data_IF_697711219892
#
_entry.id   IF_697711219892
#
_cell.length_a   1.000
_cell.length_b   1.000
_cell.length_c   1.000
_cell.angle_alpha   90.00
_cell.angle_beta   90.00
_cell.angle_gamma   90.00
#
_symmetry.space_group_name_H-M   'P 1'
#
loop_
_entity.id
_entity.type
_entity.pdbx_description
1 polymer ?
#
# COMPACT_ATOMS: atom_id res chain seq x y z
N UNK A 1 -1.86 6.21 -3.52
CA UNK A 1 -2.94 6.55 -3.32
C UNK A 1 -3.20 6.23 -1.61
N UNK A 2 -2.85 5.47 -1.09
CA UNK A 2 -3.04 5.26 0.10
C UNK A 2 -2.35 6.37 0.81
N UNK A 3 -1.18 7.64 0.19
CA UNK A 3 -0.39 8.44 1.35
C UNK A 3 -1.07 9.69 1.38
N UNK A 4 -2.30 9.85 -0.02
CA UNK A 4 -3.09 11.21 -0.12
C UNK A 4 -4.39 10.82 1.13
N UNK A 5 -4.88 9.50 0.98
CA UNK A 5 -6.13 9.03 2.05
C UNK A 5 -5.66 9.41 3.68
N UNK A 6 -4.08 8.71 3.54
CA UNK A 6 -3.46 8.71 5.15
C UNK A 6 -2.94 10.26 5.43
N UNK A 7 -2.72 11.40 4.60
CA UNK A 7 -2.43 12.74 4.70
C UNK A 7 -3.51 13.17 5.23
N UNK A 8 -4.90 12.91 4.93
CA UNK A 8 -6.24 13.68 5.01
C UNK A 8 -6.51 13.27 6.11
N UNK A 9 -6.47 11.85 6.34
CA UNK A 9 -7.03 11.55 7.80
C UNK A 9 -6.36 11.62 9.16
N UNK A 10 -4.97 11.73 8.75
CA UNK A 10 -4.13 12.25 10.18
C UNK A 10 -4.05 13.67 10.10
N UNK A 11 -4.30 14.34 8.80
CA UNK A 11 -4.43 16.29 8.95
C UNK A 11 -5.66 16.35 9.56
N UNK A 12 -6.80 15.73 9.09
CA UNK A 12 -7.67 16.64 9.34
C UNK A 12 -8.50 17.28 10.49
N UNK A 13 -7.85 16.48 12.05
CA UNK A 13 -8.06 17.00 13.41
C UNK A 13 -7.39 18.31 13.44
N UNK A 14 -6.25 18.57 12.44
CA UNK A 14 -5.21 19.67 12.98
C UNK A 14 -5.45 21.28 11.86
N UNK A 15 -6.73 20.66 11.16
CA UNK A 15 -7.10 21.66 9.98
C UNK A 15 -7.54 23.20 10.48
N UNK A 16 -7.01 24.35 9.91
CA UNK A 16 -7.70 26.01 10.66
C UNK A 16 -6.70 25.92 11.71
N UNK A 17 -5.30 25.31 11.50
CA UNK A 17 -4.46 25.80 13.23
C UNK A 17 -4.87 25.93 14.36
N UNK A 18 -5.55 23.93 14.49
CA UNK A 18 -6.06 23.46 15.65
C UNK A 18 -4.98 22.84 16.71
N UNK A 19 -3.81 22.26 15.66
CA UNK A 19 -2.96 22.06 16.51
C UNK A 19 -1.60 22.95 16.94
N UNK A 20 -0.55 22.44 18.04
CA UNK A 20 0.50 23.37 18.25
C UNK A 20 1.47 23.36 17.13
N UNK A 21 1.42 23.01 15.83
CA UNK A 21 2.50 23.02 14.84
C UNK A 21 3.72 22.58 15.05
N UNK A 22 3.65 21.09 15.92
CA UNK A 22 4.43 20.54 15.77
C UNK A 22 4.68 19.25 15.26
N UNK A 23 5.67 18.57 15.33
CA UNK A 23 6.17 16.76 15.13
C UNK A 23 5.26 15.60 16.09
N UNK A 24 5.51 16.49 17.48
CA UNK A 24 4.90 15.29 18.47
C UNK A 24 3.50 15.84 18.66
N UNK A 25 2.72 14.37 18.01
CA UNK A 25 1.27 14.07 18.21
C UNK A 25 1.33 12.61 17.89
N UNK A 26 0.18 12.29 18.37
CA UNK A 26 -0.47 10.83 18.48
C UNK A 26 -1.01 10.79 16.61
N UNK A 27 -0.82 9.76 16.35
CA UNK A 27 -0.69 9.66 14.83
C UNK A 27 -2.32 9.44 14.26
N UNK A 28 -2.53 8.75 15.06
CA UNK A 28 -4.39 8.50 15.24
C UNK A 28 -4.97 8.53 16.21
N UNK A 29 -6.13 9.33 15.96
CA UNK A 29 -7.16 9.66 17.16
C UNK A 29 -8.53 9.92 16.89
N UNK A 30 -9.05 9.45 17.63
CA UNK A 30 -11.14 9.56 17.58
C UNK A 30 -11.01 10.82 16.47
N UNK A 31 -10.34 11.61 16.40
CA UNK A 31 -10.91 12.86 15.56
C UNK A 31 -10.65 12.85 14.06
N UNK A 32 -9.40 11.91 13.60
CA UNK A 32 -9.07 11.67 12.18
C UNK A 32 -10.48 10.52 11.50
N UNK A 33 -10.45 11.44 10.47
CA UNK A 33 -11.85 10.59 9.72
C UNK A 33 -10.74 11.70 8.25
N UNK A 34 -11.58 11.05 6.89
CA UNK A 34 -11.63 11.30 5.80
C UNK A 34 -12.61 12.73 5.37
N UNK A 35 -11.56 13.40 4.68
CA UNK A 35 -12.58 14.41 4.15
C UNK A 35 -12.68 14.85 2.39
N UNK A 36 -12.88 15.50 1.76
CA UNK A 36 -12.97 15.71 0.55
C UNK A 36 -11.84 15.29 -0.34
N UNK A 37 -10.42 15.37 0.19
CA UNK A 37 -9.23 14.79 -0.28
C UNK A 37 -9.30 13.72 -0.69
N UNK A 38 -9.42 12.71 0.19
CA UNK A 38 -9.56 11.28 0.28
C UNK A 38 -11.13 10.63 -0.74
N UNK A 39 -12.04 11.64 -0.90
CA UNK A 39 -13.13 11.51 -1.75
C UNK A 39 -13.33 11.58 -3.27
N UNK A 40 -12.29 12.66 -3.62
CA UNK A 40 -11.98 12.82 -4.55
C UNK A 40 -10.83 12.22 -5.46
N UNK A 41 -9.92 12.02 -4.40
CA UNK A 41 -8.96 11.24 -4.79
C UNK A 41 -9.70 9.79 -5.45
N UNK A 42 -10.36 9.22 -4.45
CA UNK A 42 -11.35 8.10 -5.26
C UNK A 42 -11.75 8.33 -6.11
N UNK A 43 -12.40 8.94 -6.28
CA UNK A 43 -12.84 9.40 -7.57
C UNK A 43 -12.40 9.49 -8.98
N UNK A 44 -11.29 10.07 -8.67
CA UNK A 44 -10.29 10.13 -9.73
C UNK A 44 -9.41 8.84 -10.22
N UNK A 45 -9.58 8.35 -9.38
CA UNK A 45 -9.07 6.60 -9.36
C UNK A 45 -10.25 6.07 -10.43
N UNK A 46 -11.11 6.32 -9.80
CA UNK A 46 -12.21 5.30 -10.63
C UNK A 46 -12.12 5.50 -12.06
N UNK A 47 -12.55 6.86 -12.45
CA UNK A 47 -12.60 7.76 -13.55
C UNK A 47 -11.24 7.28 -14.30
N UNK A 48 -10.41 7.30 -14.17
CA UNK A 48 -9.08 6.45 -14.80
C UNK A 48 -8.87 5.10 -15.10
N UNK A 49 -9.44 4.35 -14.30
CA UNK A 49 -9.28 3.11 -14.18
C UNK A 49 -10.71 2.61 -15.61
N UNK A 50 -11.32 3.14 -15.65
CA UNK A 50 -12.53 2.75 -16.08
C UNK A 50 -12.39 3.20 -18.02
N UNK A 51 -11.60 3.89 -17.66
CA UNK A 51 -11.48 4.77 -18.89
C UNK A 51 -10.04 4.26 -19.81
N UNK A 52 -9.17 3.77 -18.77
CA UNK A 52 -8.15 3.55 -19.12
C UNK A 52 -7.09 4.39 -19.81
N UNK A 53 -5.82 3.62 -20.13
CA UNK A 53 -4.90 4.75 -20.17
C UNK A 53 -4.58 5.12 -21.73
N UNK A 54 -4.99 5.40 -22.91
CA UNK A 54 -5.19 5.40 -23.51
C UNK A 54 -6.38 6.88 -24.08
N UNK A 55 -7.18 7.09 -23.03
CA UNK A 55 -8.54 7.72 -23.22
C UNK A 55 -7.65 9.16 -23.44
N UNK A 56 -8.55 10.07 -24.10
CA UNK A 56 -8.50 11.20 -24.88
C UNK A 56 -8.74 12.43 -24.03
N UNK A 57 -8.15 13.61 -23.69
CA UNK A 57 -8.51 14.53 -22.85
C UNK A 57 -10.33 15.05 -23.09
N UNK A 58 -10.88 14.77 -23.72
CA UNK A 58 -12.51 14.52 -23.53
C UNK A 58 -13.27 13.83 -22.59
N UNK A 59 -12.41 12.38 -23.06
CA UNK A 59 -12.92 11.05 -22.48
C UNK A 59 -12.62 11.59 -20.83
N UNK A 60 -11.18 11.62 -20.87
CA UNK A 60 -10.74 12.06 -19.23
C UNK A 60 -11.93 12.72 -18.79
N UNK A 61 -12.19 14.38 -18.81
CA UNK A 61 -13.23 15.19 -18.19
C UNK A 61 -14.20 14.67 -18.13
N UNK A 62 -14.99 13.98 -19.24
CA UNK A 62 -16.22 13.70 -18.77
C UNK A 62 -16.51 12.34 -17.96
N UNK A 63 -15.43 12.15 -17.94
CA UNK A 63 -15.04 10.78 -16.71
C UNK A 63 -14.94 11.26 -15.19
N UNK A 64 -14.00 12.38 -15.26
CA UNK A 64 -13.88 12.62 -14.18
C UNK A 64 -14.68 13.44 -13.46
N UNK A 65 -15.44 14.12 -14.15
CA UNK A 65 -16.70 14.91 -14.02
C UNK A 65 -17.77 14.56 -13.56
N UNK A 66 -18.08 13.20 -14.13
CA UNK A 66 -19.14 12.22 -13.70
C UNK A 66 -18.73 11.16 -12.38
N UNK A 67 -18.03 10.97 -12.45
CA UNK A 67 -17.41 10.43 -10.75
C UNK A 67 -16.85 11.28 -9.53
N UNK A 68 -16.65 12.51 -10.06
CA UNK A 68 -16.41 13.22 -8.65
C UNK A 68 -17.70 13.93 -8.44
N UNK A 69 -18.94 13.95 -9.28
CA UNK A 69 -19.73 14.48 -8.83
C UNK A 69 -20.84 13.25 -8.28
N UNK A 70 -20.70 12.13 -8.64
CA UNK A 70 -21.03 10.78 -7.78
C UNK A 70 -20.83 10.70 -6.78
N UNK A 71 -19.16 10.25 -6.52
CA UNK A 71 -19.29 10.51 -4.87
C UNK A 71 -19.70 11.68 -4.35
N UNK A 72 -18.90 12.76 -4.57
CA UNK A 72 -19.44 14.02 -3.94
C UNK A 72 -20.62 14.33 -3.54
N UNK A 73 -21.58 13.91 -4.19
CA UNK A 73 -22.87 13.41 -3.88
C UNK A 73 -23.13 12.36 -3.08
N UNK A 74 -22.72 11.43 -2.92
CA UNK A 74 -23.00 10.51 -1.92
C UNK A 74 -21.86 10.57 -0.45
N UNK A 75 -21.30 11.62 -0.37
CA UNK A 75 -20.30 12.14 0.45
C UNK A 75 -20.23 13.90 0.76
N UNK A 76 -21.76 14.32 1.09
CA UNK A 76 -22.35 15.83 0.77
C UNK A 76 -21.34 16.39 2.28
N UNK A 77 -20.93 15.76 2.80
CA UNK A 77 -20.50 16.55 4.32
C UNK A 77 -18.60 16.23 4.52
N UNK A 78 -18.24 15.62 3.23
CA UNK A 78 -17.07 15.63 3.32
C UNK A 78 -15.81 16.86 3.48
N UNK A 79 -16.18 18.00 3.92
CA UNK A 79 -15.58 19.24 3.67
C UNK A 79 -15.48 20.43 2.23
N UNK A 80 -16.17 19.99 1.38
CA UNK A 80 -15.98 20.71 0.23
C UNK A 80 -16.19 22.51 0.29
N UNK A 81 -15.17 22.74 -0.43
CA UNK A 81 -15.06 24.49 -0.58
C UNK A 81 -16.73 24.80 -1.19
N UNK A 82 -16.80 26.53 -1.18
CA UNK A 82 -18.51 26.80 -1.29
C UNK A 82 -18.58 26.82 -2.70
N UNK A 83 -17.77 26.72 -3.82
CA UNK A 83 -17.79 26.84 -5.38
C UNK A 83 -17.91 25.84 -5.36
N UNK A 84 -16.82 24.73 -5.23
CA UNK A 84 -16.75 23.34 -5.50
C UNK A 84 -17.98 22.40 -5.07
N UNK A 85 -19.11 22.81 -4.36
CA UNK A 85 -20.15 22.13 -3.38
C UNK A 85 -21.05 22.72 -4.25
N UNK A 86 -21.20 23.72 -4.89
CA UNK A 86 -22.17 24.25 -6.50
C UNK A 86 -21.87 23.32 -7.31
N UNK A 87 -20.42 23.37 -7.96
CA UNK A 87 -20.23 22.56 -8.89
C UNK A 87 -20.83 20.85 -8.79
N UNK A 88 -20.72 20.25 -7.83
CA UNK A 88 -21.30 19.07 -7.63
C UNK A 88 -22.87 19.00 -7.69
N UNK A 89 -23.38 19.52 -7.91
CA UNK A 89 -24.83 20.00 -7.99
C UNK A 89 -25.41 20.45 -9.15
N UNK A 90 -24.50 20.81 -9.34
CA UNK A 90 -25.04 21.33 -11.04
C UNK A 90 -25.31 20.12 -12.22
N UNK A 91 -25.88 20.27 -12.97
CA UNK A 91 -26.65 19.45 -13.66
C UNK A 91 -25.70 19.60 -15.02
N UNK A 92 -25.07 20.42 -15.35
CA UNK A 92 -24.04 20.62 -16.57
C UNK A 92 -22.52 21.22 -15.95
N UNK A 93 -21.99 20.96 -15.00
CA UNK A 93 -21.06 21.84 -14.35
C UNK A 93 -20.16 22.45 -15.11
N UNK A 94 -19.39 23.17 -15.29
CA UNK A 94 -18.22 24.31 -15.98
C UNK A 94 -17.15 24.91 -15.42
N UNK A 95 -16.25 24.51 -15.16
CA UNK A 95 -14.87 25.00 -14.22
C UNK A 95 -14.93 26.63 -14.65
N UNK A 96 -14.79 26.77 -13.07
CA UNK A 96 -14.91 28.37 -12.74
C UNK A 96 -13.78 29.47 -12.63
N UNK A 97 -12.67 28.66 -13.08
CA UNK A 97 -11.34 29.14 -12.80
C UNK A 97 -10.55 29.39 -11.12
N UNK A 98 -10.79 28.16 -10.63
CA UNK A 98 -10.39 28.13 -9.23
C UNK A 98 -8.86 28.16 -9.36
N UNK A 99 -7.96 28.50 -8.47
CA UNK A 99 -6.37 28.55 -8.28
C UNK A 99 -6.32 27.72 -7.12
N UNK A 100 -7.31 27.04 -6.52
CA UNK A 100 -7.00 26.29 -5.00
C UNK A 100 -6.37 24.99 -5.08
N UNK A 101 -6.18 24.81 -4.36
CA UNK A 101 -4.77 23.13 -3.94
C UNK A 101 -5.73 22.15 -4.24
N UNK A 102 -7.14 21.87 -4.41
CA UNK A 102 -8.03 21.06 -4.41
C UNK A 102 -7.87 20.08 -5.74
N UNK A 103 -7.40 21.05 -6.82
CA UNK A 103 -7.00 20.12 -8.17
C UNK A 103 -5.29 19.40 -7.53
N UNK A 104 -4.31 19.38 -6.67
CA UNK A 104 -3.70 18.89 -6.50
C UNK A 104 -4.25 17.54 -5.16
N UNK A 105 -4.33 18.47 -4.46
CA UNK A 105 -4.66 17.12 -3.74
C UNK A 105 -5.46 15.86 -3.74
N UNK A 106 -6.13 15.54 -5.21
CA UNK A 106 -6.79 14.71 -5.49
C UNK A 106 -6.15 14.33 -6.75
N UNK A 107 -4.81 14.74 -7.49
CA UNK A 107 -4.10 13.60 -8.84
C UNK A 107 -3.46 12.92 -8.34
N UNK A 108 -3.42 12.11 -7.61
CA UNK A 108 -2.37 11.02 -7.04
C UNK A 108 -2.57 10.02 -8.01
N UNK A 109 -3.49 9.58 -8.36
CA UNK A 109 -4.10 8.33 -9.36
C UNK A 109 -3.05 8.81 -10.52
N UNK A 110 -3.44 9.80 -11.40
CA UNK A 110 -2.56 10.20 -12.02
C UNK A 110 -1.10 10.68 -12.41
N UNK A 111 -0.56 10.22 -11.27
CA UNK A 111 1.21 10.38 -10.79
C UNK A 111 1.69 8.68 -11.22
N UNK A 112 0.70 8.05 -10.77
CA UNK A 112 0.65 6.26 -10.89
C UNK A 112 0.64 5.46 -12.38
N UNK A 113 -0.71 6.26 -12.91
CA UNK A 113 -1.25 5.15 -13.74
C UNK A 113 -0.41 4.88 -15.31
N UNK A 114 0.22 6.10 -15.48
CA UNK A 114 1.21 6.36 -17.13
C UNK A 114 2.30 6.17 -17.06
N UNK A 115 2.92 5.48 -18.13
CA UNK A 115 3.96 4.85 -18.16
C UNK A 115 5.06 6.27 -18.73
N UNK A 116 4.58 7.60 -18.90
CA UNK A 116 5.64 8.76 -19.26
C UNK A 116 4.97 9.95 -18.44
N UNK A 117 6.23 10.98 -18.31
CA UNK A 117 6.13 11.64 -17.46
C UNK A 117 5.26 13.30 -18.80
N UNK A 118 5.04 12.82 -20.00
CA UNK A 118 3.94 13.86 -20.65
C UNK A 118 3.03 13.26 -20.44
N UNK A 119 2.56 12.21 -20.43
CA UNK A 119 1.65 11.43 -20.23
C UNK A 119 0.59 11.95 -18.90
N UNK A 120 1.59 11.46 -17.85
CA UNK A 120 0.89 11.98 -16.51
C UNK A 120 0.66 13.62 -16.42
N UNK A 121 1.50 14.43 -16.76
CA UNK A 121 1.09 15.74 -17.15
C UNK A 121 -0.04 16.45 -17.69
N UNK A 122 -0.56 15.91 -19.09
CA UNK A 122 -1.98 15.87 -19.69
C UNK A 122 -2.78 15.15 -19.04
N UNK A 123 -2.59 13.84 -18.64
CA UNK A 123 -3.73 13.61 -17.57
C UNK A 123 -4.30 14.42 -16.43
N UNK A 124 -2.78 14.87 -15.72
CA UNK A 124 -3.04 15.93 -14.82
C UNK A 124 -3.80 17.30 -14.66
N UNK A 125 -3.36 17.43 -16.05
CA UNK A 125 -3.66 19.01 -16.24
C UNK A 125 -5.75 18.48 -16.71
N UNK A 126 -5.99 17.69 -17.64
CA UNK A 126 -7.73 17.25 -17.22
C UNK A 126 -8.18 17.36 -16.36
N UNK A 127 -7.49 16.39 -15.27
CA UNK A 127 -8.44 16.33 -14.43
C UNK A 127 -8.60 17.54 -13.17
N UNK A 128 -7.19 18.33 -13.49
CA UNK A 128 -7.45 19.69 -13.15
C UNK A 128 -8.75 20.70 -13.60
N UNK A 129 -8.85 20.56 -14.56
CA UNK A 129 -9.00 21.79 -15.84
C UNK A 129 -10.76 21.68 -15.57
N UNK A 130 -11.65 20.63 -15.24
CA UNK A 130 -12.95 20.65 -14.85
C UNK A 130 -13.15 21.54 -13.90
N UNK A 131 -12.38 22.15 -12.85
CA UNK A 131 -12.63 22.62 -11.70
C UNK A 131 -11.59 23.76 -11.82
N UNK A 132 -11.03 23.52 -12.01
CA UNK A 132 -9.62 24.83 -11.66
C UNK A 132 -9.03 25.20 -12.73
N UNK A 133 -9.34 25.52 -14.15
CA UNK A 133 -8.98 25.88 -15.22
C UNK A 133 -8.23 26.95 -14.99
N UNK A 134 -7.85 27.65 -13.49
CA UNK A 134 -6.88 28.98 -13.61
C UNK A 134 -5.58 27.92 -14.07
N UNK A 135 -4.33 28.77 -14.51
CA UNK A 135 -3.28 28.02 -14.46
C UNK A 135 -2.03 27.94 -13.19
N UNK A 136 -2.46 28.60 -12.35
CA UNK A 136 -1.63 28.21 -10.99
C UNK A 136 -2.72 26.71 -10.25
N UNK A 137 -4.07 26.51 -10.52
CA UNK A 137 -4.99 25.23 -10.10
C UNK A 137 -3.97 24.09 -11.11
N UNK A 138 -4.06 24.27 -11.96
CA UNK A 138 -3.44 23.35 -13.37
C UNK A 138 -1.76 22.98 -12.81
N UNK A 139 -0.91 24.00 -12.84
CA UNK A 139 0.08 24.17 -12.22
C UNK A 139 0.60 23.07 -11.06
N UNK A 140 -0.49 23.34 -10.14
CA UNK A 140 -0.17 22.61 -8.45
C UNK A 140 -0.83 21.23 -8.84
N UNK A 141 -1.88 20.82 -9.65
CA UNK A 141 -2.17 19.29 -9.79
C UNK A 141 -0.60 18.86 -10.50
N UNK A 142 -0.17 19.48 -11.61
CA UNK A 142 0.73 18.73 -12.51
C UNK A 142 1.91 18.60 -11.62
N UNK A 143 2.60 19.78 -11.12
CA UNK A 143 3.73 19.71 -10.15
C UNK A 143 3.80 18.33 -9.68
N UNK A 144 2.22 18.29 -8.51
CA UNK A 144 1.87 17.02 -7.65
C UNK A 144 2.22 15.73 -8.84
N UNK A 145 1.13 15.31 -9.15
CA UNK A 145 1.17 14.50 -10.15
C UNK A 145 3.14 14.27 -10.90
N UNK A 146 3.52 14.95 -11.45
CA UNK A 146 5.19 15.00 -11.66
C UNK A 146 6.12 14.64 -10.80
N UNK A 147 5.84 15.20 -9.40
CA UNK A 147 6.85 14.48 -8.21
C UNK A 147 6.48 13.05 -7.68
N UNK A 148 5.39 12.62 -8.23
CA UNK A 148 4.78 10.85 -7.69
C UNK A 148 5.53 10.03 -8.72
N UNK A 149 5.14 10.84 -9.46
CA UNK A 149 5.85 10.50 -11.09
C UNK A 149 7.00 10.03 -11.22
N UNK A 150 8.23 11.02 -10.44
CA UNK A 150 9.13 11.13 -10.75
C UNK A 150 10.20 10.01 -9.34
N UNK A 151 9.22 10.44 -8.19
CA UNK A 151 9.67 9.58 -7.18
C UNK A 151 9.28 7.81 -7.38
N UNK A 152 8.78 7.32 -7.82
CA UNK A 152 8.52 5.87 -8.16
C UNK A 152 9.26 5.46 -9.30
N UNK A 153 10.02 6.70 -10.02
CA UNK A 153 10.96 6.23 -11.01
C UNK A 153 12.18 6.38 -10.82
N UNK A 154 12.18 6.12 -8.84
CA UNK A 154 13.68 6.07 -8.39
C UNK A 154 14.41 7.72 -8.44
N UNK A 155 14.06 8.69 -9.43
CA UNK A 155 14.27 9.79 -8.95
C UNK A 155 14.50 10.40 -7.37
N UNK A 156 15.97 10.75 -6.85
CA UNK A 156 16.02 11.28 -6.01
C UNK A 156 15.75 12.56 -5.35
N UNK A 157 16.03 13.03 -4.38
CA UNK A 157 14.78 14.85 -3.57
C UNK A 157 15.51 15.63 -4.52
N UNK A 158 17.25 15.69 -4.48
CA UNK A 158 17.32 16.94 -5.56
C UNK A 158 16.89 17.22 -6.62
N UNK A 159 16.88 15.82 -7.06
CA UNK A 159 16.36 15.40 -9.18
C UNK A 159 14.69 16.17 -8.73
N UNK A 160 13.77 15.21 -7.83
CA UNK A 160 12.86 16.18 -7.94
C UNK A 160 12.69 17.60 -7.89
N UNK A 161 13.39 18.20 -6.58
CA UNK A 161 13.24 19.47 -6.65
C UNK A 161 13.45 20.60 -7.51
N UNK A 162 15.40 19.63 -8.54
CA UNK A 162 15.20 20.84 -9.16
C UNK A 162 14.26 20.87 -10.57
N UNK A 163 13.34 19.43 -10.57
CA UNK A 163 12.46 19.60 -11.65
C UNK A 163 11.77 20.62 -11.40
N UNK A 164 11.22 20.60 -10.53
CA UNK A 164 10.29 21.51 -9.41
C UNK A 164 10.77 22.98 -9.91
N UNK A 165 11.60 23.25 -9.72
CA UNK A 165 12.04 24.96 -9.57
C UNK A 165 12.42 25.21 -10.76
N UNK A 166 12.68 24.31 -12.08
CA UNK A 166 12.69 24.40 -13.52
C UNK A 166 11.73 24.33 -14.25
N UNK A 167 10.82 23.26 -13.65
CA UNK A 167 9.65 23.44 -14.73
C UNK A 167 8.65 24.33 -14.11
N UNK A 168 8.38 24.17 -13.10
CA UNK A 168 7.14 24.66 -12.73
C UNK A 168 7.52 26.62 -11.63
N UNK A 169 8.81 26.59 -11.25
CA UNK A 169 8.66 28.04 -10.84
C UNK A 169 8.94 27.89 -9.51
N UNK A 170 8.10 26.76 -8.49
CA UNK A 170 8.52 26.80 -7.41
C UNK A 170 9.77 27.50 -6.58
N UNK A 171 9.46 27.61 -5.44
CA UNK A 171 10.81 28.18 -4.43
C UNK A 171 10.70 27.13 -3.52
N UNK A 172 11.38 26.09 -3.78
CA UNK A 172 11.65 25.07 -2.37
C UNK A 172 12.82 25.29 -1.86
N UNK A 173 13.67 26.39 -1.74
CA UNK A 173 14.82 27.10 -0.75
C UNK A 173 14.59 27.10 0.65
N UNK A 174 13.44 27.62 0.83
CA UNK A 174 12.80 27.72 2.31
C UNK A 174 12.79 25.93 3.30
N UNK A 175 13.22 26.21 4.41
CA UNK A 175 13.41 25.11 4.85
C UNK A 175 11.96 25.07 5.70
N UNK A 176 11.52 23.69 6.29
CA UNK A 176 10.59 23.52 7.04
C UNK A 176 10.65 24.42 8.62
N UNK A 177 11.71 24.83 9.14
CA UNK A 177 11.42 26.01 10.51
C UNK A 177 11.45 26.85 10.06
N UNK A 178 11.74 27.91 8.33
CA UNK A 178 11.63 29.04 8.25
C UNK A 178 10.64 29.00 7.79
N UNK A 179 9.90 28.04 7.17
CA UNK A 179 7.77 28.39 6.91
C UNK A 179 7.46 28.13 7.87
N UNK A 180 7.38 27.17 9.22
CA UNK A 180 6.22 27.06 9.94
C UNK A 180 6.31 28.36 10.97
N UNK A 181 6.49 29.25 11.25
CA UNK A 181 6.09 30.29 12.18
C UNK A 181 5.31 31.23 11.69
N UNK A 182 5.12 31.02 10.02
CA UNK A 182 3.91 32.16 9.13
C UNK A 182 3.63 31.20 8.62
N UNK A 183 3.40 30.01 8.13
CA UNK A 183 2.06 29.41 7.49
C UNK A 183 1.01 29.75 8.33
N UNK A 184 -0.37 29.21 7.42
CA UNK A 184 -1.38 29.36 8.15
C UNK A 184 -2.52 28.89 7.17
N UNK A 185 -3.12 28.71 7.71
CA UNK A 185 -4.35 28.49 6.51
C UNK A 185 -4.47 29.12 5.29
N UNK A 186 -4.31 28.22 4.32
CA UNK A 186 -4.24 28.80 2.92
C UNK A 186 -4.96 28.33 1.78
N UNK A 187 -5.66 28.48 0.81
CA UNK A 187 -6.42 27.18 0.37
C UNK A 187 -5.55 27.29 -1.54
N UNK A 188 -4.86 27.67 -2.00
CA UNK A 188 -4.07 28.27 -2.95
C UNK A 188 -3.15 26.90 -3.70
N UNK A 189 -2.96 26.79 -4.46
CA UNK A 189 -1.74 25.77 -5.11
C UNK A 189 -0.31 26.90 -4.89
N UNK A 190 -0.32 27.73 -5.17
CA UNK A 190 0.91 28.13 -4.84
C UNK A 190 1.39 28.31 -3.59
N UNK A 191 0.49 28.52 -2.45
CA UNK A 191 1.24 28.81 -0.87
C UNK A 191 1.04 27.39 -0.79
N UNK A 192 -0.27 26.22 -1.38
CA UNK A 192 0.07 24.73 -0.89
C UNK A 192 1.08 23.97 -1.24
N UNK A 193 1.23 24.00 -2.39
CA UNK A 193 1.73 22.81 -3.24
C UNK A 193 3.41 22.96 -2.92
N UNK A 194 4.23 24.22 -3.07
CA UNK A 194 5.55 24.41 -2.47
C UNK A 194 5.84 23.43 -0.97
N UNK A 195 5.14 23.73 -0.04
CA UNK A 195 5.42 23.73 1.50
C UNK A 195 5.01 22.12 1.56
N UNK A 196 3.94 21.51 0.41
CA UNK A 196 3.86 20.47 0.70
C UNK A 196 4.89 19.63 0.10
N UNK A 197 5.47 19.57 -0.98
CA UNK A 197 6.89 19.50 -2.00
C UNK A 197 7.79 19.60 -0.59
N UNK A 198 8.20 20.68 -0.17
CA UNK A 198 9.14 21.04 1.21
C UNK A 198 9.42 20.19 2.08
N UNK A 199 7.79 19.58 2.85
CA UNK A 199 7.89 18.77 4.02
C UNK A 199 7.97 17.30 3.33
N UNK A 200 8.03 16.75 1.99
CA UNK A 200 8.07 15.88 1.43
C UNK A 200 9.59 15.66 1.42
N UNK A 201 10.43 16.27 1.34
CA UNK A 201 11.90 16.77 0.47
C UNK A 201 12.52 16.82 1.80
N UNK A 202 12.52 17.31 3.11
CA UNK A 202 12.83 17.20 4.50
C UNK A 202 12.31 16.02 5.02
N UNK A 203 11.88 14.97 4.78
CA UNK A 203 11.05 13.79 5.53
C UNK A 203 11.88 12.74 5.70
N UNK A 204 12.42 11.54 6.53
CA UNK A 204 13.20 10.98 6.65
C UNK A 204 12.41 9.36 6.07
N UNK A 205 11.10 9.13 6.57
CA UNK A 205 10.20 8.55 6.29
C UNK A 205 8.70 8.86 5.61
N UNK A 206 7.59 7.68 5.19
CA UNK A 206 6.47 8.22 4.98
C UNK A 206 5.64 8.99 6.22
N UNK A 207 6.12 8.73 7.43
CA UNK A 207 5.37 8.89 8.55
C UNK A 207 5.82 10.72 9.50
N UNK A 208 7.34 10.50 8.86
CA UNK A 208 8.07 11.49 8.94
C UNK A 208 7.49 12.40 8.40
N UNK A 209 7.28 12.83 6.92
CA UNK A 209 7.07 13.64 5.62
C UNK A 209 5.26 13.76 5.74
N UNK A 210 4.24 12.98 6.58
CA UNK A 210 2.92 13.48 7.51
C UNK A 210 2.73 14.25 8.45
N UNK A 211 4.01 13.98 9.30
CA UNK A 211 4.49 14.82 10.81
C UNK A 211 4.76 16.15 10.25
N UNK A 212 5.66 16.62 9.03
CA UNK A 212 6.61 17.43 8.75
C UNK A 212 5.30 18.36 7.96
N UNK A 213 4.35 18.02 7.19
CA UNK A 213 3.72 18.58 6.75
C UNK A 213 2.33 19.18 8.04
N UNK A 214 2.12 18.32 8.45
CA UNK A 214 0.99 18.45 9.98
C UNK A 214 1.84 20.17 10.65
N UNK A 215 2.69 19.71 11.11
CA UNK A 215 3.84 21.00 12.16
C UNK A 215 3.97 22.15 11.23
N UNK A 216 3.66 21.88 9.88
CA UNK A 216 3.29 23.42 9.41
C UNK A 216 2.02 24.78 9.77
N UNK A 217 0.95 23.48 10.18
CA UNK A 217 -0.19 23.64 10.36
C UNK A 217 -1.14 24.41 8.79
N UNK A 218 -2.39 25.38 9.48
CA UNK A 218 -2.92 25.74 8.13
C UNK A 218 -4.18 24.71 7.10
N UNK A 219 -3.90 24.36 6.63
CA UNK A 219 -4.71 23.62 5.39
C UNK A 219 -4.59 22.05 5.20
N UNK A 220 -3.93 21.76 7.01
CA UNK A 220 -3.23 20.39 7.24
C UNK A 220 -3.07 19.06 6.48
N UNK A 221 -4.91 18.62 6.59
CA UNK A 221 -5.23 18.25 5.73
C UNK A 221 -5.30 17.75 4.11
N UNK A 222 -5.39 18.97 3.82
CA UNK A 222 -4.83 19.14 2.45
C UNK A 222 -2.88 19.36 2.05
N UNK A 223 -2.48 19.71 2.93
CA UNK A 223 -1.03 19.57 2.64
C UNK A 223 -0.67 18.62 3.19
N UNK A 224 -0.98 17.78 3.79
CA UNK A 224 -0.41 16.15 4.46
C UNK A 224 -0.89 15.57 3.34
N UNK A 225 -2.08 15.59 2.81
CA UNK A 225 -2.36 14.64 1.62
C UNK A 225 -1.14 14.87 0.22
N UNK A 226 -0.79 16.05 -0.60
CA UNK A 226 -0.21 16.19 -1.69
C UNK A 226 0.86 15.83 -0.99
N UNK A 227 1.23 15.88 0.57
CA UNK A 227 2.69 15.31 0.94
C UNK A 227 2.77 14.01 0.89
N UNK A 228 1.83 13.25 1.63
CA UNK A 228 1.95 12.03 1.33
C UNK A 228 1.49 10.93 0.59
N UNK A 229 1.07 12.12 -0.45
CA UNK A 229 1.04 10.95 -1.85
C UNK A 229 2.05 11.23 -2.73
N UNK A 230 3.18 12.05 -2.59
CA UNK A 230 4.70 12.34 -2.79
C UNK A 230 5.76 10.80 -2.11
N UNK A 231 5.32 11.45 -0.77
CA UNK A 231 6.51 9.87 0.01
C UNK A 231 5.84 8.85 -0.13
N UNK A 232 4.46 8.77 -0.42
CA UNK A 232 4.01 7.21 -0.82
C UNK A 232 5.00 6.85 -1.97
N UNK A 233 4.91 7.61 -2.74
CA UNK A 233 5.91 6.86 -4.28
C UNK A 233 7.33 6.99 -3.68
N UNK A 234 8.07 7.46 -2.77
CA UNK A 234 9.48 7.21 -2.76
C UNK A 234 9.94 6.43 -1.37
N UNK A 235 8.80 6.74 -0.50
CA UNK A 235 9.46 5.89 0.80
C UNK A 235 8.81 4.52 0.79
N UNK A 236 7.54 3.93 -0.20
CA UNK A 236 6.52 3.42 0.55
C UNK A 236 5.60 3.30 1.51
N UNK A 237 4.33 3.17 1.92
CA UNK A 237 4.02 2.67 3.09
C UNK A 237 4.18 1.29 4.11
N UNK A 238 4.26 1.92 5.19
CA UNK A 238 4.10 0.75 5.91
C UNK A 238 2.59 -0.16 6.10
N UNK A 239 2.66 -1.24 6.27
CA UNK A 239 1.21 -2.59 6.04
C UNK A 239 0.39 -2.32 7.25
N UNK A 240 1.42 -1.58 8.64
CA UNK A 240 0.19 -1.32 9.29
C UNK A 240 -0.46 -0.09 9.06
N UNK A 241 0.42 0.95 8.70
CA UNK A 241 -0.52 2.37 8.15
C UNK A 241 -1.85 1.94 6.65
N UNK A 242 -1.27 0.72 6.30
CA UNK A 242 -2.55 0.72 5.12
C UNK A 242 -3.76 -0.10 5.71
N UNK A 243 -3.28 -0.91 6.18
CA UNK A 243 -4.59 -1.63 7.10
C UNK A 243 -5.03 -0.51 7.94
N UNK A 244 -4.70 0.22 8.72
CA UNK A 244 -5.34 1.30 9.60
C UNK A 244 -6.06 2.11 8.45
N UNK A 245 -5.64 2.78 7.30
CA UNK A 245 -6.17 3.42 6.74
C UNK A 245 -7.63 2.80 5.77
N UNK A 246 -7.74 1.40 5.71
CA UNK A 246 -8.24 0.66 5.42
C UNK A 246 -9.96 0.59 6.22
N UNK A 247 -9.21 -0.28 7.47
CA UNK A 247 -10.48 0.51 8.29
C UNK A 247 -10.41 1.45 9.14
N UNK A 248 -10.52 2.67 8.48
CA UNK A 248 -11.04 4.14 9.06
C UNK A 248 -11.64 4.88 7.22
N UNK A 249 -11.93 4.35 6.27
CA UNK A 249 -12.40 4.47 5.16
C UNK A 249 -13.68 3.41 4.83
N UNK A 250 -14.66 3.86 3.88
CA UNK A 250 -15.73 3.32 3.57
C UNK A 250 -15.39 1.78 2.38
N UNK A 251 -16.25 0.77 2.45
CA UNK A 251 -15.86 -0.31 1.90
C UNK A 251 -15.95 0.09 0.69
N UNK A 252 -16.66 1.39 0.06
CA UNK A 252 -16.88 1.43 -1.39
C UNK A 252 -15.61 1.74 -1.45
N UNK A 253 -14.43 3.03 -1.07
CA UNK A 253 -13.44 3.39 -1.13
C UNK A 253 -12.46 2.16 -1.40
N UNK A 254 -12.42 1.30 -0.48
CA UNK A 254 -11.62 0.74 -0.29
C UNK A 254 -12.03 -0.32 -1.28
N UNK A 255 -13.12 -0.33 -1.84
CA UNK A 255 -13.38 -1.59 -3.49
C UNK A 255 -12.20 -0.42 -4.97
N UNK A 256 -12.06 0.83 -4.35
CA UNK A 256 -11.42 1.30 -5.69
C UNK A 256 -9.96 1.39 -5.60
N UNK A 257 -9.97 1.45 -4.12
CA UNK A 257 -7.98 0.88 -3.73
C UNK A 257 -7.71 -0.62 -4.28
N UNK A 258 -8.94 -1.73 -4.42
CA UNK A 258 -8.06 -2.75 -4.33
C UNK A 258 -8.30 -2.88 -6.30
N UNK A 259 -9.18 -2.10 -7.04
CA UNK A 259 -9.24 -2.15 -8.35
C UNK A 259 -7.84 -1.41 -8.48
N UNK A 260 -7.30 -0.13 -7.93
CA UNK A 260 -6.18 0.45 -8.64
C UNK A 260 -5.17 -0.33 -8.14
N UNK A 261 -4.53 -1.22 -7.14
CA UNK A 261 -3.71 -1.97 -6.89
C UNK A 261 -3.43 -2.67 -7.86
N UNK A 262 -4.50 -3.42 -8.50
CA UNK A 262 -4.86 -4.50 -9.42
C UNK A 262 -4.33 -3.77 -10.64
N UNK A 263 -4.66 -2.78 -11.29
CA UNK A 263 -4.11 -1.79 -12.00
C UNK A 263 -2.80 -1.77 -12.00
N UNK A 264 -1.85 -1.12 -10.68
CA UNK A 264 -0.73 -1.01 -10.40
C UNK A 264 0.36 -2.20 -10.74
N UNK A 265 -0.44 -3.58 -11.20
CA UNK A 265 0.51 -4.83 -10.81
C UNK A 265 0.96 -4.95 -9.09
N UNK A 266 0.43 -3.79 -8.59
CA UNK A 266 0.68 -4.21 -6.54
C UNK A 266 -0.02 -5.26 -6.08
N UNK A 267 -0.90 -5.79 -6.56
CA UNK A 267 -1.33 -6.96 -6.47
C UNK A 267 0.13 -7.76 -6.38
N UNK A 268 0.10 -7.90 -4.80
CA UNK A 268 0.38 -9.31 -4.10
C UNK A 268 -0.50 -10.39 -4.09
N UNK A 269 -0.93 -10.29 -5.69
CA UNK A 269 -1.36 -11.38 -6.35
C UNK A 269 -0.12 -12.23 -6.85
N UNK A 270 0.68 -13.02 -5.76
CA UNK A 270 0.18 -13.97 -5.93
C UNK A 270 0.76 -14.63 -4.34
N UNK A 271 1.46 -13.97 -3.60
CA UNK A 271 1.38 -13.82 -2.68
C UNK A 271 -0.20 -14.27 -1.41
N UNK A 272 -0.90 -13.01 -1.68
CA UNK A 272 -1.86 -12.96 -0.71
C UNK A 272 -3.19 -13.62 -0.92
N UNK A 273 -3.45 -13.89 -1.85
CA UNK A 273 -4.91 -14.63 -2.19
C UNK A 273 -4.65 -15.72 -2.18
N UNK A 274 -3.60 -16.96 -2.72
CA UNK A 274 -3.42 -17.82 -2.04
C UNK A 274 -3.04 -18.23 -0.70
N UNK A 275 -2.56 -17.85 0.39
CA UNK A 275 -2.28 -17.89 1.80
C UNK A 275 -3.62 -16.79 2.20
N UNK A 276 -4.75 -16.73 1.73
CA UNK A 276 -5.83 -15.80 2.14
C UNK A 276 -6.88 -17.27 2.44
N UNK A 277 -7.28 -17.12 3.52
CA UNK A 277 -8.33 -18.45 4.11
C UNK A 277 -7.85 -19.61 5.26
N UNK A 278 -6.12 -18.94 5.26
CA UNK A 278 -5.00 -20.04 6.18
C UNK A 278 -5.81 -19.33 7.79
N UNK A 279 -6.04 -18.45 7.94
CA UNK A 279 -6.90 -18.45 9.43
C UNK A 279 -7.66 -19.48 9.46
N UNK A 280 -8.46 -19.99 8.93
CA UNK A 280 -9.57 -21.21 9.12
C UNK A 280 -8.05 -22.62 9.17
N UNK A 281 -7.28 -22.61 8.89
CA UNK A 281 -6.39 -23.41 9.49
C UNK A 281 -6.15 -23.15 11.10
N UNK A 282 -5.52 -21.99 11.12
CA UNK A 282 -5.41 -21.18 12.32
C UNK A 282 -5.90 -21.40 13.59
N UNK A 283 -7.06 -20.73 13.18
CA UNK A 283 -8.32 -20.83 14.33
C UNK A 283 -8.82 -22.83 14.16
N UNK A 284 -8.40 -23.81 13.59
CA UNK A 284 -8.97 -24.64 13.88
C UNK A 284 -7.51 -25.37 14.75
N UNK A 285 -6.04 -25.00 14.24
CA UNK A 285 -5.23 -25.16 15.30
C UNK A 285 -5.29 -24.76 16.80
N UNK A 286 -5.84 -23.32 17.13
CA UNK A 286 -5.84 -22.87 18.50
C UNK A 286 -7.41 -24.14 18.89
N UNK A 287 -8.17 -24.08 18.18
CA UNK A 287 -9.28 -24.82 18.93
C UNK A 287 -9.20 -26.31 19.23
N UNK A 288 -7.88 -26.89 18.52
CA UNK A 288 -7.22 -28.26 19.20
C UNK A 288 -6.10 -28.21 20.08
N UNK A 289 -5.47 -26.96 20.48
CA UNK A 289 -5.12 -26.94 22.07
C UNK A 289 -6.11 -26.59 22.96
N UNK A 290 -7.56 -25.64 22.18
CA UNK A 290 -8.65 -25.48 23.64
C UNK A 290 -9.03 -26.67 23.68
N UNK A 291 -9.86 -27.65 22.77
CA UNK A 291 -10.47 -28.86 23.24
C UNK A 291 -9.52 -30.13 23.49
N UNK A 292 -8.46 -29.95 23.10
CA UNK A 292 -7.69 -31.68 22.94
C UNK A 292 -8.73 -32.47 22.69
N UNK A 293 -9.34 -32.66 21.71
CA UNK A 293 -10.33 -34.06 21.21
C UNK A 293 -9.84 -34.48 20.00
N UNK A 294 -10.94 -35.49 19.39
CA UNK A 294 -10.93 -35.89 18.16
C UNK A 294 -11.85 -35.56 17.08
N UNK A 295 -12.70 -34.87 17.52
CA UNK A 295 -13.37 -33.62 16.27
C UNK A 295 -13.02 -32.46 16.46
N UNK A 296 -11.70 -31.54 16.91
CA UNK A 296 -10.91 -30.77 16.43
C UNK A 296 -9.75 -31.09 16.02
N UNK A 297 -9.34 -32.47 16.15
CA UNK A 297 -8.01 -32.69 15.38
C UNK A 297 -8.89 -32.69 14.03
N UNK A 298 -10.08 -33.75 13.44
CA UNK A 298 -10.91 -33.45 12.41
C UNK A 298 -10.60 -32.14 11.41
N UNK A 299 -11.12 -31.01 12.41
CA UNK A 299 -11.48 -29.99 12.16
C UNK A 299 -9.95 -29.73 11.35
N UNK A 300 -8.89 -29.65 12.24
CA UNK A 300 -7.76 -29.14 11.32
C UNK A 300 -7.56 -29.53 10.12
N UNK A 301 -7.40 -30.84 10.00
CA UNK A 301 -7.58 -31.74 8.97
C UNK A 301 -8.72 -31.50 8.06
N UNK A 302 -9.59 -31.25 8.36
CA UNK A 302 -10.98 -29.99 7.11
C UNK A 302 -10.55 -29.15 6.75
N UNK A 303 -10.23 -28.36 7.30
CA UNK A 303 -9.31 -26.88 6.96
C UNK A 303 -8.36 -26.86 6.06
N UNK A 304 -7.25 -28.12 6.02
CA UNK A 304 -6.20 -28.32 5.25
C UNK A 304 -7.12 -28.65 4.37
N UNK A 305 -7.48 -29.84 3.97
CA UNK A 305 -8.35 -30.29 2.34
C UNK A 305 -8.78 -29.41 1.79
N UNK A 306 -9.81 -28.33 2.67
CA UNK A 306 -10.51 -27.33 2.17
C UNK A 306 -9.49 -26.29 1.37
N UNK A 307 -8.22 -25.82 2.21
CA UNK A 307 -7.50 -24.94 1.59
C UNK A 307 -6.70 -25.70 0.32
N UNK A 308 -6.22 -27.12 0.75
CA UNK A 308 -5.83 -27.66 -0.86
C UNK A 308 -6.19 -27.95 -1.96
N UNK A 309 -7.74 -28.27 -1.86
CA UNK A 309 -8.99 -28.03 -3.05
C UNK A 309 -9.02 -26.37 -3.61
N UNK A 310 -8.58 -25.40 -3.02
CA UNK A 310 -8.38 -24.05 -3.05
C UNK A 310 -7.34 -23.49 -4.08
N UNK A 311 -6.55 -24.55 -3.95
CA UNK A 311 -4.91 -24.55 -4.24
C UNK A 311 -4.12 -23.54 -3.08
N UNK A 312 -4.65 -23.39 -1.98
CA UNK A 312 -3.69 -22.80 -1.11
C UNK A 312 -2.66 -23.01 -0.77
N UNK A 313 -1.80 -22.36 -0.12
CA UNK A 313 -0.24 -22.54 -0.14
C UNK A 313 0.37 -21.72 1.55
N UNK A 314 1.07 -22.68 1.73
CA UNK A 314 1.92 -21.40 2.92
C UNK A 314 3.33 -21.31 2.41
N UNK A 315 3.98 -20.47 3.33
CA UNK A 315 5.19 -20.21 3.12
C UNK A 315 6.26 -20.88 3.78
N UNK A 316 7.35 -21.67 3.02
CA UNK A 316 8.04 -22.60 2.95
C UNK A 316 9.59 -22.13 3.15
N UNK A 317 10.38 -22.05 4.42
CA UNK A 317 11.72 -21.77 4.10
C UNK A 317 12.74 -22.65 3.62
N UNK A 318 13.97 -22.17 2.93
CA UNK A 318 14.88 -22.60 2.46
C UNK A 318 16.20 -22.05 2.66
N UNK A 319 17.04 -23.24 2.66
CA UNK A 319 18.33 -22.95 3.32
C UNK A 319 19.60 -23.10 1.74
N UNK A 320 20.37 -22.30 1.66
CA UNK A 320 21.63 -22.13 0.51
C UNK A 320 22.34 -23.78 1.04
N UNK A 321 22.47 -24.58 0.17
CA UNK A 321 23.48 -25.66 -0.16
C UNK A 321 24.80 -24.84 -0.18
N UNK A 322 25.60 -25.16 0.35
CA UNK A 322 27.22 -24.65 0.34
C UNK A 322 27.12 -23.14 0.39
N UNK A 323 27.89 -22.26 -0.43
CA UNK A 323 28.02 -21.23 -0.24
C UNK A 323 26.90 -20.29 0.07
N UNK A 324 26.59 -19.61 1.07
CA UNK A 324 25.62 -18.38 1.19
C UNK A 324 25.13 -17.89 0.00
N UNK A 325 23.82 -17.66 -0.14
CA UNK A 325 23.25 -17.25 -1.62
C UNK A 325 24.34 -15.68 -2.14
N UNK A 326 24.26 -14.74 -1.03
CA UNK A 326 24.97 -13.50 -1.10
C UNK A 326 26.30 -13.48 0.12
N UNK A 327 27.10 -14.51 0.36
CA UNK A 327 27.98 -14.98 1.04
C UNK A 327 29.54 -13.63 0.77
N UNK A 328 29.72 -13.27 -0.30
CA UNK A 328 30.40 -12.13 -0.49
C UNK A 328 30.11 -10.81 -1.06
N UNK A 329 28.97 -10.64 -0.68
CA UNK A 329 27.65 -9.38 -0.73
C UNK A 329 28.04 -8.26 -0.05
N UNK A 330 29.14 -7.18 -0.36
CA UNK A 330 29.26 -6.02 0.89
C UNK A 330 27.98 -5.39 0.52
N UNK A 331 27.27 -5.39 1.08
CA UNK A 331 25.73 -4.79 0.98
C UNK A 331 25.94 -3.09 1.59
N UNK A 332 26.78 -3.01 1.79
CA UNK A 332 27.40 -1.32 1.98
C UNK A 332 28.01 -0.80 0.96
N UNK A 333 28.44 -1.55 -0.28
CA UNK A 333 29.01 -0.89 -1.14
C UNK A 333 27.89 -1.36 -2.50
N UNK A 334 26.77 -1.69 -2.18
CA UNK A 334 25.53 -1.33 -3.59
C UNK A 334 25.17 -0.24 -3.48
N UNK A 335 25.18 0.60 -4.83
CA UNK A 335 24.02 1.19 -4.65
C UNK A 335 22.83 1.42 -5.40
N UNK A 336 21.95 2.12 -5.39
CA UNK A 336 20.40 2.26 -5.97
C UNK A 336 20.90 1.68 -7.37
N UNK A 337 20.19 0.84 -8.41
CA UNK A 337 20.53 0.28 -9.62
C UNK A 337 21.77 -0.36 -10.03
N UNK A 338 22.44 -0.92 -8.99
CA UNK A 338 23.42 -1.99 -9.45
C UNK A 338 22.55 -3.10 -9.29
N UNK A 339 22.78 -3.80 -10.92
CA UNK A 339 22.79 -5.28 -11.03
C UNK A 339 23.51 -6.29 -10.18
N UNK A 340 23.44 -6.70 -9.37
CA UNK A 340 24.05 -7.87 -8.47
C UNK A 340 23.97 -9.60 -9.27
N UNK A 341 25.32 -9.79 -9.86
CA UNK A 341 25.17 -11.18 -10.59
C UNK A 341 25.87 -12.61 -9.59
N UNK A 342 25.72 -12.99 -9.19
CA UNK A 342 26.20 -14.09 -9.03
C UNK A 342 27.32 -15.60 -10.22
N UNK A 343 27.92 -15.18 -9.94
CA UNK A 343 29.24 -15.81 -10.29
C UNK A 343 29.29 -17.74 -10.30
N UNK A 344 28.33 -18.09 -9.62
CA UNK A 344 28.19 -19.64 -8.87
C UNK A 344 27.20 -19.74 -9.07
N UNK A 345 26.87 -21.60 -8.69
CA UNK A 345 25.58 -22.17 -9.03
C UNK A 345 25.06 -22.07 -7.41
N UNK A 346 23.82 -21.41 -7.44
CA UNK A 346 23.11 -21.12 -6.42
C UNK A 346 21.78 -22.90 -5.91
N UNK A 347 22.40 -23.24 -4.98
CA UNK A 347 21.24 -24.68 -4.49
C UNK A 347 20.50 -24.14 -3.21
N UNK A 348 19.73 -24.76 -3.85
CA UNK A 348 18.57 -24.47 -2.82
C UNK A 348 18.31 -25.90 -1.99
N UNK A 349 17.64 -26.06 -0.71
CA UNK A 349 17.00 -26.99 -0.11
C UNK A 349 15.86 -26.44 0.77
N UNK A 350 14.62 -26.93 0.80
CA UNK A 350 13.80 -27.21 1.78
C UNK A 350 14.39 -27.05 3.41
N UNK A 351 14.10 -26.19 4.48
CA UNK A 351 15.18 -25.92 5.66
C UNK A 351 13.91 -27.06 6.66
N UNK A 352 14.56 -27.53 7.36
CA UNK A 352 13.49 -28.46 8.76
C UNK A 352 13.87 -27.92 9.87
N UNK A 353 12.93 -28.54 10.91
CA UNK A 353 13.03 -27.92 12.03
C UNK A 353 13.05 -29.35 13.35
N UNK A 354 13.70 -29.37 13.97
CA UNK A 354 13.79 -30.29 14.92
C UNK A 354 12.96 -30.35 16.26
N UNK A 355 12.39 -31.50 16.35
CA UNK A 355 11.30 -31.47 17.44
C UNK A 355 11.75 -32.06 18.81
N UNK A 356 12.43 -31.81 19.46
CA UNK A 356 13.40 -32.20 20.72
C UNK A 356 13.72 -33.56 20.85
N UNK A 357 12.92 -34.48 19.76
CA UNK A 357 13.43 -36.03 19.79
C UNK A 357 14.25 -36.53 18.50
N UNK A 358 15.60 -35.35 17.65
CA UNK A 358 16.16 -35.42 16.60
C UNK A 358 15.29 -36.05 15.57
N UNK A 359 14.47 -36.09 15.45
CA UNK A 359 13.79 -35.96 14.09
C UNK A 359 13.63 -34.58 13.19
N UNK A 360 13.88 -34.55 11.78
CA UNK A 360 13.53 -33.55 11.40
C UNK A 360 12.68 -33.41 10.81
N UNK A 361 11.83 -32.05 10.58
CA UNK A 361 10.43 -31.48 9.87
C UNK A 361 10.72 -31.02 8.99
N UNK A 362 10.21 -31.27 8.09
CA UNK A 362 9.32 -29.87 6.82
C UNK A 362 8.72 -28.69 7.87
N UNK A 363 8.49 -27.64 7.67
CA UNK A 363 8.18 -26.21 8.22
C UNK A 363 7.01 -25.93 7.19
N UNK A 364 5.66 -24.98 7.44
CA UNK A 364 5.39 -24.43 7.06
C UNK A 364 4.51 -23.41 7.52
N UNK A 365 4.57 -22.36 7.47
CA UNK A 365 3.64 -21.09 8.31
C UNK A 365 2.78 -20.45 7.15
N UNK A 366 1.55 -20.49 7.54
CA UNK A 366 0.05 -20.22 7.44
C UNK A 366 0.40 -18.54 7.72
N UNK A 367 0.83 -17.81 7.77
CA UNK A 367 0.71 -16.22 8.18
C UNK A 367 2.45 -15.63 8.62
N UNK A 368 2.53 -14.87 8.08
CA UNK A 368 3.80 -14.22 8.32
C UNK A 368 4.56 -14.05 9.68
N UNK A 369 3.71 -13.50 10.65
CA UNK A 369 3.69 -13.00 12.36
C UNK A 369 4.47 -14.70 12.43
N UNK A 370 4.29 -15.63 11.89
CA UNK A 370 4.83 -17.23 12.60
C UNK A 370 6.68 -16.83 12.29
N UNK A 371 6.93 -15.96 11.32
CA UNK A 371 7.78 -15.71 10.36
C UNK A 371 9.06 -15.11 11.50
N UNK A 372 8.70 -13.99 12.11
CA UNK A 372 8.76 -13.20 12.63
C UNK A 372 9.07 -13.80 14.03
N UNK A 373 8.73 -14.87 14.71
CA UNK A 373 9.19 -15.65 16.13
C UNK A 373 10.36 -16.45 16.15
N UNK A 374 10.87 -16.40 15.41
CA UNK A 374 12.24 -16.84 15.60
C UNK A 374 12.91 -17.20 14.14
N UNK A 375 14.22 -16.26 14.12
CA UNK A 375 14.96 -16.59 12.49
C UNK A 375 14.93 -18.00 11.40
N UNK A 376 14.78 -17.50 10.54
CA UNK A 376 14.17 -18.20 9.98
C UNK A 376 15.53 -18.19 8.38
N UNK A 377 16.15 -19.16 7.63
CA UNK A 377 16.39 -18.54 6.13
C UNK A 377 16.49 -17.88 5.19
N UNK A 378 17.25 -16.57 5.01
CA UNK A 378 16.84 -15.70 3.88
C UNK A 378 15.62 -15.81 2.66
N UNK A 379 15.98 -17.34 2.34
CA UNK A 379 15.06 -17.88 1.44
C UNK A 379 13.25 -18.50 1.70
N UNK A 380 12.62 -17.77 1.93
CA UNK A 380 11.04 -18.43 1.97
C UNK A 380 10.07 -18.01 0.87
N UNK A 381 9.84 -19.30 0.09
CA UNK A 381 8.63 -19.06 -1.06
C UNK A 381 7.68 -20.11 -0.98
N UNK A 382 6.33 -19.62 -1.18
CA UNK A 382 4.70 -20.36 -1.34
C UNK A 382 4.71 -21.69 -1.80
N UNK A 383 4.70 -22.54 -0.98
CA UNK A 383 4.58 -23.70 -1.90
C UNK A 383 2.85 -24.50 -1.63
N UNK A 384 2.48 -25.45 -2.42
CA UNK A 384 1.45 -25.52 -2.13
C UNK A 384 0.80 -26.45 -1.46
N UNK A 385 -0.10 -26.24 -0.19
CA UNK A 385 -0.39 -27.93 0.31
C UNK A 385 -0.17 -28.81 0.32
N UNK A 386 -0.60 -29.31 -0.82
CA UNK A 386 -0.56 -30.23 -1.59
C UNK A 386 0.52 -30.85 -1.96
N UNK A 387 1.81 -30.24 -2.44
CA UNK A 387 3.11 -30.57 -2.87
C UNK A 387 4.00 -31.12 -1.35
N UNK A 388 3.63 -29.70 -0.58
CA UNK A 388 4.40 -29.95 0.74
C UNK A 388 3.70 -31.28 1.55
N UNK A 389 2.84 -31.65 1.73
CA UNK A 389 2.36 -33.20 1.69
C UNK A 389 3.06 -34.34 1.26
N UNK A 390 3.08 -34.03 0.06
CA UNK A 390 3.29 -34.81 -1.18
C UNK A 390 4.61 -35.06 -0.85
N UNK A 391 5.37 -34.33 -1.06
CA UNK A 391 7.28 -34.07 -1.32
C UNK A 391 7.56 -34.62 0.29
N UNK A 392 6.94 -34.26 1.85
CA UNK A 392 7.08 -34.99 3.11
C UNK A 392 6.25 -36.61 3.25
N UNK A 393 5.52 -36.61 2.71
CA UNK A 393 4.91 -38.06 2.50
C UNK A 393 6.04 -38.80 2.13
N UNK A 394 6.94 -38.85 0.95
CA UNK A 394 7.48 -39.61 0.26
C UNK A 394 8.58 -39.24 0.77
N UNK A 395 9.33 -38.64 1.34
CA UNK A 395 11.10 -38.22 1.82
C UNK A 395 10.96 -39.02 2.79
N UNK A 396 12.43 -40.26 3.04
CA UNK A 396 12.70 -40.95 4.11
C UNK A 396 13.92 -40.02 5.15
N UNK A 397 13.56 -38.35 4.22
CA UNK A 397 15.03 -37.79 5.51
C UNK A 397 13.67 -36.81 6.35
N UNK A 398 12.60 -36.67 6.17
CA UNK A 398 11.82 -35.79 7.02
C UNK A 398 11.03 -37.30 7.92
N UNK A 399 10.46 -36.88 9.40
CA UNK A 399 9.05 -37.42 9.53
C UNK A 399 8.03 -36.91 9.53
N UNK A 400 7.72 -35.75 8.55
CA UNK A 400 6.76 -34.59 8.41
C UNK A 400 6.74 -33.36 8.33
N UNK A 401 5.29 -32.91 8.12
CA UNK A 401 5.10 -32.04 8.33
C UNK A 401 4.76 -30.60 9.53
N UNK A 402 5.28 -29.78 10.05
CA UNK A 402 5.02 -29.01 11.11
C UNK A 402 4.21 -27.72 11.12
N UNK A 403 3.09 -27.40 10.72
CA UNK A 403 2.77 -25.84 10.43
C UNK A 403 2.58 -25.07 11.58
N UNK A 404 3.62 -24.02 11.52
CA UNK A 404 3.32 -22.59 12.46
C UNK A 404 4.08 -23.14 14.06
N UNK A 405 5.52 -23.52 13.67
CA UNK A 405 6.74 -24.11 14.65
C UNK A 405 6.66 -23.62 15.86
N UNK A 406 6.22 -22.24 15.86
CA UNK A 406 6.91 -20.77 16.87
C UNK A 406 5.81 -21.09 17.81
N UNK A 407 4.91 -21.42 17.28
CA UNK A 407 3.43 -20.76 18.42
C UNK A 407 2.68 -22.21 18.42
N UNK A 408 1.25 -21.97 18.38
CA UNK A 408 0.76 -23.26 18.58
C UNK A 408 0.26 -23.98 17.18
N UNK A 409 1.63 -25.50 17.35
CA UNK A 409 1.69 -25.92 15.94
C UNK A 409 1.02 -27.18 15.94
N UNK A 410 0.45 -27.80 14.45
CA UNK A 410 0.33 -28.52 13.56
C UNK A 410 1.31 -29.50 13.72
N UNK A 411 1.50 -30.88 13.84
CA UNK A 411 2.28 -32.02 13.05
C UNK A 411 1.64 -33.20 12.93
N UNK A 412 1.97 -33.24 11.66
CA UNK A 412 1.08 -34.14 10.41
C UNK A 412 2.68 -35.36 10.30
N UNK A 413 2.31 -35.93 10.95
CA UNK A 413 3.39 -37.91 10.39
C UNK A 413 2.93 -38.01 9.46
N UNK A 414 4.17 -39.30 8.76
CA UNK A 414 3.13 -39.86 7.33
C UNK A 414 1.69 -40.62 8.00
N UNK A 415 1.43 -41.07 8.95
CA UNK A 415 0.17 -41.60 8.88
C UNK A 415 -0.97 -40.21 9.25
N UNK A 416 -0.62 -39.35 9.34
CA UNK A 416 -1.52 -38.43 9.57
C UNK A 416 -1.52 -37.50 7.86
N UNK A 417 -0.53 -37.23 7.60
CA UNK A 417 -0.27 -37.07 5.57
C UNK A 417 -1.30 -38.11 5.15
N UNK A 418 -1.36 -39.41 5.40
CA UNK A 418 -1.85 -40.12 4.41
C UNK A 418 -3.28 -39.83 4.83
N UNK A 419 -4.23 -39.65 6.08
CA UNK A 419 -5.24 -39.24 6.28
C UNK A 419 -5.60 -38.19 5.61
N UNK A 420 -5.15 -36.95 5.85
CA UNK A 420 -5.21 -35.87 4.51
C UNK A 420 -5.79 -36.34 3.24
N UNK A 421 -4.47 -37.04 2.81
CA UNK A 421 -4.40 -37.13 1.44
C UNK A 421 -5.65 -38.11 1.40
N UNK A 422 -6.10 -39.44 2.00
CA UNK A 422 -7.52 -39.92 1.92
C UNK A 422 -8.78 -39.19 1.91
N UNK A 423 -8.84 -38.50 3.06
CA UNK A 423 -10.25 -36.89 3.07
C UNK A 423 -9.86 -35.88 1.90
N UNK A 424 -8.89 -35.82 1.60
CA UNK A 424 -8.88 -34.34 0.37
C UNK A 424 -9.43 -35.55 -0.80
N UNK A 425 -9.09 -36.73 -1.06
CA UNK A 425 -9.68 -37.14 -2.40
C UNK A 425 -10.96 -37.83 -2.27
N UNK A 426 -11.94 -37.43 -0.91
CA UNK A 426 -13.35 -38.18 -0.58
C UNK A 426 -13.83 -36.86 -0.22
N UNK A 427 -13.52 -35.55 -0.52
CA UNK A 427 -14.06 -34.63 -0.78
C UNK A 427 -14.98 -34.32 -1.83
N UNK A 428 -16.22 -34.45 -1.84
CA UNK A 428 -16.58 -33.92 -3.54
C UNK A 428 -16.51 -32.54 -3.22
N UNK A 429 -16.89 -31.82 -4.53
CA UNK A 429 -16.49 -30.49 -5.19
C UNK A 429 -17.36 -29.47 -4.72
#
# INVERSE_FOLDING_TARGET
MYGAILGDIIGSPFEFDRGDKTKEFDLFTRGCGFADDSVMTVAIAEALIAIGPDANEMEIEEAVIANMQDWGRSYPHAGYGGKFRQWLGARNPKPYGSYGNGSAMRVSAAGWLYPTIERTREVAEATASVTHNHPEGIKGAVATASCIFLARNGATKEEIKKYVEQEFHYDLSRSLDEIRPYYHHVESCQQTVPEAITAFLEAEDFEDAVRNAISLGGDTDTLAAITGSIAEAFFGIPAVLKAECRNRIDPEMNRVLDAFDEVMGRCFRKLDERMQGNELIENAIDNLYVMQDNDSFVDVITSLCFRMKRDGCGMVPFVTVGKGMFSDLDIYSLKEGDTVTLDHEVRIRMDTVAAGDGEEWLYIFTNEEEIYKQPVPDVVMEIPFTDMFDIAGKSDKVAGVVINPFGRYFKADKKVIECIDEVFKNMED
#
